data_IF_246900032603
#
_entry.id   IF_246900032603
#
_cell.length_a   1.000
_cell.length_b   1.000
_cell.length_c   1.000
_cell.angle_alpha   90.00
_cell.angle_beta   90.00
_cell.angle_gamma   90.00
#
_symmetry.space_group_name_H-M   'P 1'
#
loop_
_entity.id
_entity.type
_entity.pdbx_description
1 polymer ?
#
# COMPACT_ATOMS: atom_id res chain seq x y z
N UNK A 1 -0.49 -26.72 0.84
CA UNK A 1 -1.08 -26.59 -0.07
C UNK A 1 -1.96 -25.57 -0.57
N UNK A 2 -0.58 -24.53 -0.60
CA UNK A 2 -1.44 -22.88 -1.38
C UNK A 2 -0.42 -22.22 -2.32
N UNK A 3 1.44 -23.10 -2.47
CA UNK A 3 2.23 -22.42 -2.83
C UNK A 3 2.26 -21.87 -4.47
N UNK A 4 1.28 -22.62 -5.37
CA UNK A 4 0.84 -22.53 -6.24
C UNK A 4 0.28 -21.04 -7.22
N UNK A 5 -0.39 -20.35 -5.81
CA UNK A 5 -1.16 -19.21 -6.24
C UNK A 5 -0.42 -18.25 -5.56
N UNK A 6 0.65 -18.27 -4.52
CA UNK A 6 1.07 -17.15 -3.68
C UNK A 6 2.28 -16.62 -4.90
N UNK A 7 2.83 -15.60 -4.70
CA UNK A 7 4.06 -15.48 -5.71
C UNK A 7 4.68 -13.93 -4.85
N UNK A 8 5.34 -13.33 -5.32
CA UNK A 8 7.12 -12.44 -4.49
C UNK A 8 6.77 -11.19 -6.22
N UNK A 9 6.19 -9.73 -5.13
CA UNK A 9 5.99 -9.35 -6.56
C UNK A 9 6.89 -7.82 -6.07
N UNK A 10 7.18 -6.74 -7.13
CA UNK A 10 6.91 -5.41 -6.17
C UNK A 10 5.93 -4.92 -6.82
N UNK A 11 5.39 -3.51 -6.04
CA UNK A 11 4.73 -2.70 -6.79
C UNK A 11 5.66 -1.09 -6.97
N UNK A 12 5.46 -0.82 -7.80
CA UNK A 12 6.17 0.66 -8.36
C UNK A 12 5.10 1.21 -8.66
N UNK A 13 5.61 2.95 -9.28
CA UNK A 13 4.86 3.21 -10.06
C UNK A 13 5.52 4.51 -11.21
N UNK A 14 4.97 4.93 -12.23
CA UNK A 14 6.52 5.42 -13.47
C UNK A 14 6.87 6.41 -12.64
N UNK A 15 6.43 7.45 -12.35
CA UNK A 15 6.75 9.04 -12.05
C UNK A 15 6.68 9.04 -10.42
N UNK A 16 6.64 8.07 -9.51
CA UNK A 16 6.80 8.15 -7.64
C UNK A 16 7.24 6.42 -7.62
N UNK A 17 8.13 7.28 -6.35
CA UNK A 17 8.23 5.69 -5.56
C UNK A 17 6.71 5.46 -4.41
N UNK A 18 6.23 4.32 -4.58
CA UNK A 18 5.72 4.09 -3.31
C UNK A 18 6.53 2.93 -2.55
N UNK A 19 6.00 3.48 -1.37
CA UNK A 19 6.87 2.72 -0.01
C UNK A 19 6.27 2.82 1.35
N UNK A 20 6.52 2.14 2.82
CA UNK A 20 6.35 2.65 4.00
C UNK A 20 7.40 4.52 4.07
N UNK A 21 6.13 5.28 5.01
CA UNK A 21 6.99 6.54 5.10
C UNK A 21 8.12 6.79 5.29
N UNK A 22 8.78 6.17 6.67
CA UNK A 22 10.63 5.65 6.78
C UNK A 22 11.07 5.49 5.94
N UNK A 23 10.59 4.64 4.44
CA UNK A 23 11.38 3.99 3.62
C UNK A 23 12.05 5.69 2.96
N UNK A 24 10.47 6.14 2.47
CA UNK A 24 10.12 7.44 1.47
C UNK A 24 10.94 8.57 2.24
N UNK A 25 10.78 9.29 3.30
CA UNK A 25 11.06 9.99 3.82
C UNK A 25 12.07 10.66 4.98
N UNK A 26 12.27 9.08 6.03
CA UNK A 26 13.44 8.67 6.55
C UNK A 26 12.53 8.66 7.90
N UNK A 27 13.28 8.01 9.16
CA UNK A 27 12.40 7.34 10.26
C UNK A 27 13.25 8.40 11.33
N UNK A 28 12.32 9.03 12.06
CA UNK A 28 10.66 9.09 12.42
C UNK A 28 10.23 9.63 11.08
N UNK A 29 8.93 9.61 10.39
CA UNK A 29 8.16 10.43 9.58
C UNK A 29 7.04 10.55 10.33
N UNK A 30 7.61 11.89 10.89
CA UNK A 30 6.11 12.59 11.92
C UNK A 30 5.31 13.60 11.42
N UNK A 31 3.95 13.06 11.68
CA UNK A 31 3.07 13.93 10.93
C UNK A 31 2.26 14.83 12.27
N UNK A 32 1.74 16.05 11.98
CA UNK A 32 0.76 16.33 12.68
C UNK A 32 -0.50 16.80 12.12
N UNK A 33 -1.34 16.18 12.62
CA UNK A 33 -2.75 15.66 12.15
C UNK A 33 -3.69 16.86 12.93
N UNK A 34 -4.82 17.17 12.12
CA UNK A 34 -6.00 18.40 12.49
C UNK A 34 -7.67 16.81 12.47
N UNK A 35 -7.75 16.65 13.97
CA UNK A 35 -8.73 16.26 13.92
C UNK A 35 -10.27 16.89 13.36
N UNK A 36 -10.95 16.93 12.31
CA UNK A 36 -12.47 17.64 12.22
C UNK A 36 -13.68 16.86 12.48
N UNK A 37 -14.34 17.32 13.19
CA UNK A 37 -15.86 16.57 12.93
C UNK A 37 -16.66 17.86 13.11
N UNK A 38 -18.05 17.69 11.82
CA UNK A 38 -19.12 18.37 12.19
C UNK A 38 -18.92 19.54 11.43
N UNK A 39 -17.70 20.03 11.01
CA UNK A 39 -17.45 21.76 10.42
C UNK A 39 -16.70 22.16 11.43
N UNK A 40 -16.50 21.69 12.85
CA UNK A 40 -15.81 22.84 13.91
C UNK A 40 -14.32 22.05 13.56
N UNK A 41 -13.32 22.50 13.99
CA UNK A 41 -12.12 22.16 14.82
C UNK A 41 -12.54 21.98 15.91
N UNK A 42 -12.17 20.42 16.34
CA UNK A 42 -12.77 19.90 17.84
C UNK A 42 -11.58 19.12 18.83
N UNK A 43 -10.54 19.22 17.91
CA UNK A 43 -9.20 18.88 18.83
C UNK A 43 -7.63 19.50 18.74
N UNK A 44 -7.06 19.87 19.76
CA UNK A 44 -5.51 20.19 19.08
C UNK A 44 -4.97 19.35 17.84
N UNK A 45 -3.96 19.81 17.14
CA UNK A 45 -3.22 19.30 16.29
C UNK A 45 -2.44 18.45 17.43
N UNK A 46 -2.47 16.55 16.76
CA UNK A 46 -1.59 15.96 17.32
C UNK A 46 -0.40 15.22 16.34
N UNK A 47 0.82 15.23 16.79
CA UNK A 47 1.64 14.74 16.37
C UNK A 47 2.28 13.46 16.56
N UNK A 48 2.11 12.70 15.26
CA UNK A 48 1.90 11.15 15.32
C UNK A 48 3.54 10.63 14.51
N UNK A 49 4.26 9.53 14.84
CA UNK A 49 4.79 9.11 14.39
C UNK A 49 4.04 7.83 12.84
N UNK A 50 4.48 8.71 11.65
CA UNK A 50 3.67 7.39 10.71
C UNK A 50 4.82 6.70 9.70
N UNK A 51 5.44 6.50 10.27
CA UNK A 51 6.71 5.81 9.42
C UNK A 51 6.16 4.37 9.04
N UNK A 52 5.68 3.58 9.64
CA UNK A 52 4.63 2.55 9.25
C UNK A 52 3.59 2.22 8.39
N UNK A 53 3.12 3.42 7.80
CA UNK A 53 2.43 4.23 6.53
C UNK A 53 2.49 3.65 5.48
N UNK A 54 1.83 3.49 4.47
CA UNK A 54 2.55 3.25 3.14
C UNK A 54 1.74 4.76 2.50
N UNK A 55 2.86 5.56 1.55
CA UNK A 55 2.40 6.61 0.90
C UNK A 55 3.79 6.72 -0.45
N UNK A 56 3.44 7.52 -1.09
CA UNK A 56 3.76 8.30 -2.66
C UNK A 56 4.46 9.34 -1.72
N UNK A 57 5.44 9.32 -2.96
CA UNK A 57 6.52 10.08 -3.01
C UNK A 57 6.98 10.20 -4.47
N UNK A 58 6.95 11.98 -4.79
CA UNK A 58 7.46 12.21 -6.37
C UNK A 58 8.82 11.45 -6.50
N UNK A 59 9.08 10.98 -7.80
CA UNK A 59 10.45 10.49 -8.13
C UNK A 59 11.48 12.03 -8.16
N UNK A 60 12.16 12.28 -6.95
CA UNK A 60 13.65 13.51 -7.25
C UNK A 60 15.03 12.47 -7.47
N UNK A 61 15.90 13.57 -8.69
CA UNK A 61 17.45 13.24 -8.28
C UNK A 61 17.66 12.48 -6.92
N UNK A 62 18.54 11.48 -6.80
CA UNK A 62 19.12 11.18 -5.96
C UNK A 62 18.67 10.09 -4.88
N UNK A 63 17.61 9.95 -5.11
CA UNK A 63 16.58 9.31 -4.06
C UNK A 63 16.42 7.94 -4.36
N UNK A 64 17.28 6.68 -2.95
CA UNK A 64 17.37 5.39 -3.62
C UNK A 64 16.13 4.39 -3.53
N UNK A 65 15.79 4.00 -4.15
CA UNK A 65 14.97 3.46 -5.67
C UNK A 65 14.39 2.19 -4.45
N UNK A 66 14.44 2.11 -3.11
CA UNK A 66 14.08 1.21 -2.22
C UNK A 66 12.66 0.36 -3.19
N UNK A 67 12.20 -0.67 -3.66
CA UNK A 67 11.16 -1.58 -3.89
C UNK A 67 10.52 -1.80 -3.00
N UNK A 68 9.15 -1.47 -2.41
CA UNK A 68 8.05 -2.40 -2.03
C UNK A 68 8.14 -3.72 -2.54
N UNK A 69 8.95 -4.39 -1.60
CA UNK A 69 8.69 -5.81 -2.24
C UNK A 69 7.62 -6.71 -0.96
N UNK A 70 6.81 -7.25 -1.85
CA UNK A 70 5.32 -7.74 -1.15
C UNK A 70 5.41 -9.53 -1.79
N UNK A 71 4.71 -10.40 -0.99
CA UNK A 71 4.39 -11.68 -0.71
C UNK A 71 2.63 -11.53 -1.04
N UNK A 72 2.06 -11.85 -2.02
CA UNK A 72 0.89 -12.13 -2.41
C UNK A 72 0.45 -13.23 -1.87
N UNK A 73 -0.61 -13.71 -0.79
CA UNK A 73 -0.82 -15.02 -0.07
C UNK A 73 -2.07 -14.86 -0.67
N UNK A 74 -2.88 -15.98 -1.40
CA UNK A 74 -4.07 -16.14 -1.90
C UNK A 74 -5.03 -15.94 -0.65
N UNK A 75 -6.05 -15.89 -0.73
CA UNK A 75 -6.90 -16.61 0.24
C UNK A 75 -8.76 -16.39 -1.15
N UNK A 76 -9.81 -16.82 -0.66
CA UNK A 76 -10.90 -16.97 -1.30
C UNK A 76 -11.46 -15.37 -1.93
N UNK A 77 -11.04 -14.67 -0.64
CA UNK A 77 -11.34 -13.13 -1.68
C UNK A 77 -10.22 -12.36 -2.05
N UNK A 78 -9.38 -12.77 -2.54
CA UNK A 78 -8.18 -11.73 -3.22
C UNK A 78 -7.03 -12.08 -2.21
N UNK A 79 -5.99 -11.31 -2.25
CA UNK A 79 -4.61 -11.80 -1.58
C UNK A 79 -4.61 -10.59 -0.08
N UNK A 80 -3.95 -11.80 1.07
CA UNK A 80 -3.24 -11.00 1.60
C UNK A 80 -1.75 -10.37 1.76
N UNK A 81 -1.78 -9.23 1.91
CA UNK A 81 -0.33 -8.64 1.11
C UNK A 81 0.49 -9.20 2.40
N UNK A 82 2.06 -9.16 2.27
CA UNK A 82 2.90 -9.47 3.44
C UNK A 82 4.07 -8.90 2.76
N UNK A 83 4.83 -7.53 3.93
CA UNK A 83 6.10 -6.95 3.01
C UNK A 83 6.85 -7.96 3.41
N UNK A 84 8.07 -8.13 1.96
CA UNK A 84 9.48 -8.66 1.85
C UNK A 84 10.71 -7.75 1.70
N UNK A 85 10.52 -6.17 2.63
CA UNK A 85 11.35 -5.57 2.42
C UNK A 85 12.45 -6.10 3.73
N UNK A 86 13.65 -6.32 3.67
CA UNK A 86 14.13 -6.08 5.02
C UNK A 86 13.93 -5.13 5.70
N UNK A 87 14.48 -5.54 7.29
CA UNK A 87 14.07 -4.19 8.03
C UNK A 87 12.72 -4.40 8.99
N UNK A 88 12.50 -3.72 9.89
CA UNK A 88 11.60 -3.59 11.32
C UNK A 88 10.34 -4.43 10.61
N UNK A 89 9.73 -3.82 9.88
CA UNK A 89 8.42 -4.50 8.87
C UNK A 89 8.34 -5.81 8.43
N UNK A 90 9.48 -6.37 8.39
CA UNK A 90 9.54 -7.62 7.53
C UNK A 90 8.41 -8.70 8.09
N UNK A 91 7.73 -9.18 7.26
CA UNK A 91 7.15 -9.82 7.64
C UNK A 91 5.42 -9.52 7.95
N UNK A 92 5.07 -8.45 7.92
CA UNK A 92 3.82 -7.32 8.39
C UNK A 92 3.17 -7.36 7.38
N UNK A 93 2.07 -7.04 8.08
CA UNK A 93 0.72 -7.45 6.79
C UNK A 93 0.52 -5.78 6.19
N UNK A 94 0.07 -6.07 4.78
CA UNK A 94 -0.48 -4.37 4.61
C UNK A 94 -2.13 -4.79 4.82
N UNK A 95 -2.72 -3.66 6.11
CA UNK A 95 -3.87 -3.35 6.14
C UNK A 95 -4.05 -2.01 6.60
N UNK A 96 -5.41 -1.65 6.39
CA UNK A 96 -6.21 -0.71 6.68
C UNK A 96 -6.02 0.08 8.13
N UNK A 97 -5.90 0.96 9.08
CA UNK A 97 -5.02 1.18 9.90
C UNK A 97 -6.44 2.35 10.17
N UNK A 98 -5.73 3.94 9.85
CA UNK A 98 -6.33 5.30 10.72
C UNK A 98 -7.19 5.84 9.26
N UNK A 99 -7.99 6.18 9.41
CA UNK A 99 -9.07 7.25 8.50
C UNK A 99 -8.41 6.52 6.56
N UNK A 100 -8.64 5.63 6.53
CA UNK A 100 -8.78 4.75 5.50
C UNK A 100 -7.21 4.33 4.55
N UNK A 101 -6.45 4.68 5.67
CA UNK A 101 -5.00 4.52 5.42
C UNK A 101 -4.16 3.02 5.53
N UNK A 102 -3.48 2.51 4.68
CA UNK A 102 -3.29 1.82 4.43
C UNK A 102 -1.30 1.31 5.31
N UNK A 103 -1.33 0.73 6.21
CA UNK A 103 0.38 0.49 6.67
C UNK A 103 0.69 -0.70 7.50
N UNK A 104 1.85 -1.20 7.73
CA UNK A 104 2.30 -2.22 8.26
C UNK A 104 1.69 -2.68 9.55
N UNK A 105 1.03 -3.47 9.30
CA UNK A 105 0.74 -4.34 10.37
C UNK A 105 1.09 -5.56 10.71
N UNK A 106 0.40 -6.38 12.05
CA UNK A 106 1.36 -7.36 12.77
C UNK A 106 0.14 -8.58 12.02
N UNK A 107 1.25 -9.57 11.77
CA UNK A 107 1.02 -10.87 10.88
C UNK A 107 -0.50 -11.35 11.90
N UNK A 108 -0.72 -11.40 13.31
CA UNK A 108 -1.84 -11.74 13.91
C UNK A 108 -2.59 -10.83 14.30
N UNK A 109 -3.05 -9.83 12.98
CA UNK A 109 -4.06 -8.76 13.23
C UNK A 109 -5.51 -9.80 12.70
N UNK A 110 -6.43 -9.05 13.50
CA UNK A 110 -7.62 -10.09 13.12
C UNK A 110 -8.34 -9.27 12.22
N UNK A 111 -8.66 -9.83 10.85
CA UNK A 111 -9.57 -9.61 9.79
C UNK A 111 -8.70 -8.97 9.11
N UNK A 112 -7.13 -9.13 8.35
CA UNK A 112 -6.70 -8.22 7.43
C UNK A 112 -7.07 -7.81 6.46
N UNK A 113 -6.47 -6.88 6.04
CA UNK A 113 -7.52 -5.94 4.76
C UNK A 113 -7.20 -6.94 3.78
N UNK A 114 -7.95 -7.69 2.47
CA UNK A 114 -7.96 -8.38 1.42
C UNK A 114 -7.57 -7.35 -0.04
N UNK A 115 -7.07 -7.70 -0.67
CA UNK A 115 -6.71 -7.12 -1.93
C UNK A 115 -6.67 -7.93 -2.98
N UNK A 116 -7.88 -7.55 -4.21
CA UNK A 116 -7.91 -7.71 -5.40
C UNK A 116 -6.91 -7.26 -6.61
N UNK A 117 -6.65 -7.86 -7.23
CA UNK A 117 -5.76 -7.17 -8.35
C UNK A 117 -6.61 -7.10 -9.36
N UNK A 118 -6.55 -5.76 -10.19
CA UNK A 118 -7.73 -5.54 -10.98
C UNK A 118 -7.05 -4.99 -12.36
N UNK A 119 -7.32 -5.34 -13.60
CA UNK A 119 -6.61 -5.24 -14.64
C UNK A 119 -6.93 -3.81 -15.42
N UNK A 120 -6.23 -3.34 -16.91
CA UNK A 120 -6.78 -2.00 -16.95
C UNK A 120 -8.22 -2.27 -17.67
N UNK A 121 -8.76 -3.60 -17.94
CA UNK A 121 -10.34 -3.61 -18.56
C UNK A 121 -11.15 -3.86 -17.08
N UNK A 122 -10.74 -3.45 -16.14
CA UNK A 122 -11.38 -3.82 -14.50
C UNK A 122 -11.87 -5.08 -14.29
N UNK A 123 -11.11 -6.42 -14.98
CA UNK A 123 -11.01 -7.48 -14.47
C UNK A 123 -10.52 -7.96 -13.29
N UNK A 124 -11.08 -9.13 -12.24
CA UNK A 124 -10.01 -9.35 -11.56
C UNK A 124 -9.05 -10.06 -12.06
N UNK A 125 -7.35 -10.29 -11.74
CA UNK A 125 -6.96 -11.16 -12.24
C UNK A 125 -6.37 -11.90 -10.79
N UNK A 126 -5.78 -12.70 -10.93
CA UNK A 126 -4.83 -13.66 -10.47
C UNK A 126 -3.60 -13.86 -10.85
N UNK A 127 -2.75 -14.86 -10.23
CA UNK A 127 -1.51 -15.06 -10.29
C UNK A 127 -1.43 -15.68 -11.83
N UNK A 128 -2.53 -16.96 -12.11
CA UNK A 128 -2.16 -17.34 -13.60
C UNK A 128 -2.60 -16.64 -14.49
N UNK A 129 -3.00 -15.50 -14.30
CA UNK A 129 -3.42 -14.55 -15.19
C UNK A 129 -1.85 -13.55 -15.66
N UNK A 130 -1.28 -13.28 -14.89
CA UNK A 130 0.19 -12.68 -14.81
C UNK A 130 0.89 -13.56 -15.32
N UNK A 131 0.84 -13.16 -17.07
CA UNK A 131 1.93 -14.28 -18.00
C UNK A 131 3.60 -12.97 -18.30
N UNK A 132 3.50 -11.26 -17.84
CA UNK A 132 4.61 -10.81 -18.22
C UNK A 132 5.14 -10.12 -16.67
N UNK A 133 6.18 -10.12 -17.23
CA UNK A 133 7.06 -9.69 -16.15
C UNK A 133 6.62 -8.33 -15.07
N UNK A 134 6.46 -7.41 -16.22
CA UNK A 134 5.85 -6.41 -15.62
C UNK A 134 4.14 -6.28 -16.12
N UNK A 135 2.86 -6.02 -15.23
CA UNK A 135 1.76 -5.54 -15.27
C UNK A 135 1.16 -4.76 -14.75
N UNK A 136 0.42 -3.57 -15.46
CA UNK A 136 0.02 -2.83 -14.63
C UNK A 136 -1.19 -3.57 -13.90
N UNK A 137 -1.36 -2.71 -12.54
CA UNK A 137 -2.53 -3.48 -11.80
C UNK A 137 -3.19 -2.12 -10.88
N UNK A 138 -4.66 -2.08 -10.84
CA UNK A 138 -4.76 -1.48 -9.53
C UNK A 138 -5.36 -2.37 -8.37
N UNK A 139 -5.42 -2.28 -7.70
CA UNK A 139 -5.72 -2.39 -5.99
C UNK A 139 -6.56 -1.98 -5.77
N UNK A 140 -7.85 -3.41 -5.79
CA UNK A 140 -9.35 -3.37 -4.92
C UNK A 140 -9.16 -3.52 -3.36
N UNK A 141 -9.68 -3.12 -2.30
CA UNK A 141 -9.69 -3.62 -1.66
C UNK A 141 -11.69 -4.90 -1.08
N UNK A 142 -11.54 -5.97 -0.14
CA UNK A 142 -12.38 -6.53 -0.25
C UNK A 142 -13.78 -5.67 0.37
N UNK A 143 -13.92 -4.37 0.32
CA UNK A 143 -14.65 -3.48 0.26
C UNK A 143 -15.37 -2.88 -0.93
N UNK A 144 -14.82 -3.50 -1.73
CA UNK A 144 -15.03 -2.73 -3.14
C UNK A 144 -14.25 -1.02 -3.30
N UNK A 145 -13.95 -0.79 -2.57
CA UNK A 145 -12.91 0.67 -2.65
C UNK A 145 -11.24 0.09 -3.67
N UNK A 146 -10.75 0.86 -4.19
CA UNK A 146 -9.76 1.41 -4.55
C UNK A 146 -8.69 1.39 -4.40
N UNK A 147 -7.13 1.02 -4.08
CA UNK A 147 -6.19 1.99 -3.33
C UNK A 147 -6.06 3.04 -4.41
N UNK A 148 -5.39 4.34 -3.64
CA UNK A 148 -5.27 5.37 -4.17
C UNK A 148 -4.31 6.28 -3.44
N UNK A 149 -4.27 7.34 -3.81
CA UNK A 149 -3.40 8.79 -2.56
C UNK A 149 -4.31 9.34 -1.86
N UNK A 150 -3.85 10.05 -0.57
CA UNK A 150 -4.54 10.40 -0.28
C UNK A 150 -3.89 11.48 0.44
N UNK A 151 -4.00 12.78 0.85
CA UNK A 151 -3.37 13.83 1.39
C UNK A 151 -4.45 14.14 2.58
N UNK A 152 -3.85 13.63 4.04
CA UNK A 152 -4.53 14.40 5.13
C UNK A 152 -4.11 15.11 5.74
N UNK A 153 -5.15 16.25 6.31
CA UNK A 153 -5.08 17.59 6.53
C UNK A 153 -4.07 17.24 7.77
N UNK A 154 -3.03 19.01 7.65
CA UNK A 154 -2.23 18.87 8.52
C UNK A 154 -0.47 17.90 8.46
N UNK A 155 -1.34 17.04 7.64
CA UNK A 155 -0.17 15.66 7.24
C UNK A 155 1.32 16.46 5.96
N UNK A 156 2.18 16.15 5.98
CA UNK A 156 3.10 16.75 4.38
C UNK A 156 3.33 15.66 3.92
N UNK A 157 2.83 14.24 3.82
CA UNK A 157 2.85 13.23 3.23
C UNK A 157 1.30 13.01 2.86
N UNK A 158 1.59 12.00 1.91
CA UNK A 158 0.96 11.62 0.78
C UNK A 158 1.00 10.11 0.60
N UNK A 159 -0.56 9.60 1.58
CA UNK A 159 -0.56 8.28 1.69
C UNK A 159 -0.98 7.21 0.70
N UNK A 160 -0.96 5.77 0.95
CA UNK A 160 -1.86 4.93 0.18
C UNK A 160 -3.07 4.61 0.82
N UNK A 161 -4.11 4.90 0.61
CA UNK A 161 -5.26 4.50 1.03
C UNK A 161 -6.66 4.03 0.07
N UNK A 162 -7.37 3.76 0.91
CA UNK A 162 -9.01 3.27 0.26
C UNK A 162 -9.59 4.77 -0.16
N UNK A 163 -9.78 4.43 -1.58
CA UNK A 163 -10.15 5.52 -2.44
C UNK A 163 -11.95 5.11 -3.70
N UNK A 164 -12.25 5.96 -4.13
CA UNK A 164 -13.01 5.64 -5.07
C UNK A 164 -12.44 5.61 -6.47
N UNK A 165 -13.03 5.05 -7.52
CA UNK A 165 -12.75 4.26 -8.31
C UNK A 165 -11.90 5.47 -9.36
N UNK A 166 -12.40 6.66 -9.16
CA UNK A 166 -11.60 7.78 -9.98
C UNK A 166 -10.58 8.55 -9.29
N UNK A 167 -10.38 8.13 -8.06
CA UNK A 167 -8.78 8.48 -7.58
C UNK A 167 -8.16 7.01 -7.48
N UNK A 168 -8.21 5.95 -8.19
CA UNK A 168 -7.26 4.90 -8.04
C UNK A 168 -5.64 4.83 -8.48
N UNK A 169 -5.21 4.63 -8.00
CA UNK A 169 -4.17 4.12 -8.85
C UNK A 169 -3.59 3.71 -9.51
N UNK A 170 -2.64 3.11 -10.72
CA UNK A 170 -2.35 2.13 -11.73
C UNK A 170 -0.84 1.96 -10.72
N UNK A 171 -0.51 0.86 -10.43
CA UNK A 171 0.47 0.13 -10.10
C UNK A 171 1.24 -0.64 -10.99
N UNK A 172 2.64 -0.59 -11.25
CA UNK A 172 3.13 -1.94 -12.19
C UNK A 172 3.51 -2.67 -10.87
N UNK A 173 2.95 -3.91 -11.09
CA UNK A 173 3.35 -5.13 -9.99
C UNK A 173 4.11 -5.94 -11.21
N UNK A 174 5.67 -6.38 -10.38
CA UNK A 174 6.76 -6.58 -11.24
C UNK A 174 6.67 -8.21 -10.42
N UNK A 175 7.15 -8.95 -11.23
CA UNK A 175 7.04 -10.22 -10.51
C UNK A 175 8.89 -10.87 -10.08
N UNK A 176 8.90 -11.01 -8.97
CA UNK A 176 9.83 -11.56 -8.68
C UNK A 176 10.20 -13.41 -8.56
N UNK A 177 11.22 -13.36 -9.37
CA UNK A 177 11.26 -15.12 -9.60
C UNK A 177 12.26 -15.47 -8.10
N UNK A 178 11.67 -16.27 -7.75
CA UNK A 178 12.36 -16.61 -6.44
C UNK A 178 13.90 -16.62 -6.54
N UNK A 179 14.80 -16.19 -6.22
CA UNK A 179 16.58 -16.96 -5.97
C UNK A 179 15.81 -17.95 -5.10
#
# INVERSE_FOLDING_TARGET
MDSEHSFHATLSMFDAHVNLLETLHGKPAMATVSSFSGGFFTGKPQTHDHSHLLGIRAETQGMDRAQLILHFRPTPNGYILTLKNPGEHYNKLISKRWLEVLGAENPNTVNPTRFILIDHQQNIITRKNINTLHTPVSLMTATHKYVGGLRVRGSPYLYLAETEEKSKITFILSLREGK
#
